data_IF_414731809349
#
_entry.id   IF_414731809349
#
_cell.length_a   1.000
_cell.length_b   1.000
_cell.length_c   1.000
_cell.angle_alpha   90.00
_cell.angle_beta   90.00
_cell.angle_gamma   90.00
#
_symmetry.space_group_name_H-M   'P 1'
#
loop_
_entity.id
_entity.type
_entity.pdbx_description
1 polymer ?
#
# COMPACT_ATOMS: atom_id res chain seq x y z
N UNK A 1 12.16 24.09 24.96
CA UNK A 1 11.40 23.32 26.28
C UNK A 1 10.07 23.00 26.71
N UNK A 2 9.70 22.01 25.75
CA UNK A 2 8.10 21.90 25.78
C UNK A 2 8.11 20.41 26.45
N UNK A 3 7.05 20.76 27.53
CA UNK A 3 7.50 20.08 28.70
C UNK A 3 6.22 19.20 27.93
N UNK A 4 6.71 17.63 27.65
CA UNK A 4 6.21 16.43 27.34
C UNK A 4 5.30 16.13 28.59
N UNK A 5 3.93 16.28 27.94
CA UNK A 5 2.70 15.83 28.95
C UNK A 5 2.55 14.34 28.88
N UNK A 6 2.72 13.55 29.57
CA UNK A 6 2.51 11.94 29.81
C UNK A 6 1.04 11.52 29.41
N UNK A 7 0.86 11.44 28.00
CA UNK A 7 -0.21 10.82 27.66
C UNK A 7 -0.62 9.22 27.76
N UNK A 8 -1.66 8.83 28.93
CA UNK A 8 -1.85 7.37 29.35
C UNK A 8 -2.37 6.86 28.00
N UNK A 9 -1.66 6.00 27.79
CA UNK A 9 -2.25 5.09 26.46
C UNK A 9 -2.98 3.95 26.58
N UNK A 10 -4.09 3.07 26.43
CA UNK A 10 -5.14 2.54 27.03
C UNK A 10 -4.35 1.10 26.67
N UNK A 11 -4.32 0.24 28.03
CA UNK A 11 -3.71 -1.20 27.55
C UNK A 11 -4.68 -1.88 25.82
N UNK A 12 -5.33 -1.56 25.68
CA UNK A 12 -6.10 -2.15 24.58
C UNK A 12 -6.12 -1.51 23.37
N UNK A 13 -5.32 -0.63 23.06
CA UNK A 13 -5.51 0.35 22.14
C UNK A 13 -5.05 -0.71 20.63
N UNK A 14 -6.38 -0.63 19.88
CA UNK A 14 -5.53 -1.02 18.69
C UNK A 14 -6.00 0.21 17.22
N UNK A 15 -5.09 0.23 16.72
CA UNK A 15 -4.96 1.18 15.32
C UNK A 15 -5.04 0.42 14.11
N UNK A 16 -5.61 0.89 13.11
CA UNK A 16 -5.39 1.16 12.14
C UNK A 16 -4.27 1.08 11.68
N UNK A 17 -3.54 0.65 10.82
CA UNK A 17 -2.51 0.94 9.85
C UNK A 17 -2.62 0.70 8.47
N UNK A 18 -1.98 1.15 7.89
CA UNK A 18 -1.59 0.36 6.68
C UNK A 18 -0.53 -0.78 6.66
N UNK A 19 -0.99 -1.87 5.93
CA UNK A 19 -0.17 -3.02 5.97
C UNK A 19 0.60 -3.32 4.81
N UNK A 20 0.11 -2.95 3.08
CA UNK A 20 0.60 -2.93 2.17
C UNK A 20 -0.21 -2.37 1.41
N UNK A 21 0.71 -1.34 0.36
CA UNK A 21 0.13 -0.93 -0.98
C UNK A 21 0.53 -1.26 -2.47
N UNK A 22 0.29 -1.86 -3.03
CA UNK A 22 0.47 -1.62 -4.65
C UNK A 22 0.22 -0.40 -5.65
N UNK A 23 1.33 0.30 -5.71
CA UNK A 23 0.93 1.52 -5.47
C UNK A 23 1.37 2.18 -7.50
N UNK A 24 0.14 2.97 -7.85
CA UNK A 24 -0.34 3.26 -9.32
C UNK A 24 -0.48 2.30 -10.04
N UNK A 25 -0.74 1.11 -9.69
CA UNK A 25 -1.07 -0.23 -10.58
C UNK A 25 -1.84 0.67 -11.41
N UNK A 26 -1.93 0.00 -12.98
CA UNK A 26 -2.98 0.10 -14.42
C UNK A 26 -4.35 -1.00 -14.36
N UNK A 27 -5.66 -0.38 -13.99
CA UNK A 27 -6.51 -1.75 -13.82
C UNK A 27 -6.67 -1.76 -15.73
N UNK A 28 -6.42 -3.51 -15.72
CA UNK A 28 -6.27 -4.03 -16.77
C UNK A 28 -8.15 -4.50 -17.62
N UNK A 29 -8.92 -4.05 -16.85
CA UNK A 29 -10.25 -4.07 -17.14
C UNK A 29 -11.88 -4.09 -16.09
N UNK A 30 -12.37 -3.79 -16.59
CA UNK A 30 -13.57 -3.64 -15.79
C UNK A 30 -14.95 -4.10 -16.36
N UNK A 31 -15.84 -4.97 -15.23
CA UNK A 31 -16.42 -6.09 -15.54
C UNK A 31 -18.02 -5.65 -14.96
N UNK A 32 -18.53 -4.97 -15.27
CA UNK A 32 -20.04 -4.63 -14.57
C UNK A 32 -20.83 -6.25 -14.39
N UNK A 33 -20.83 -6.84 -15.42
CA UNK A 33 -21.65 -8.34 -15.17
C UNK A 33 -21.05 -9.29 -14.23
N UNK A 34 -19.59 -9.46 -13.84
CA UNK A 34 -19.01 -9.88 -12.98
C UNK A 34 -19.53 -10.10 -11.55
N UNK A 35 -19.14 -11.31 -11.10
CA UNK A 35 -19.29 -11.49 -9.52
C UNK A 35 -18.11 -10.27 -9.23
N UNK A 36 -18.84 -9.41 -8.05
CA UNK A 36 -18.21 -8.19 -7.50
C UNK A 36 -16.66 -8.48 -6.54
N UNK A 37 -15.84 -7.82 -6.91
CA UNK A 37 -14.46 -7.47 -5.91
C UNK A 37 -13.97 -7.03 -6.83
N UNK A 38 -11.85 -6.85 -6.13
CA UNK A 38 -11.07 -6.79 -7.14
C UNK A 38 -10.29 -7.95 -7.52
N UNK A 39 -9.60 -8.26 -8.95
CA UNK A 39 -9.21 -9.26 -9.20
C UNK A 39 -7.78 -8.68 -9.28
N UNK A 40 -6.84 -9.46 -8.36
CA UNK A 40 -5.39 -8.88 -8.60
C UNK A 40 -4.21 -10.21 -9.01
N UNK A 41 -3.54 -9.89 -10.17
CA UNK A 41 -2.39 -10.93 -10.45
C UNK A 41 -1.76 -11.41 -9.07
N UNK A 42 -1.54 -13.05 -8.47
CA UNK A 42 -1.38 -13.55 -7.02
C UNK A 42 0.68 -13.34 -6.70
N UNK A 43 0.86 -13.27 -8.04
CA UNK A 43 2.49 -12.29 -8.17
C UNK A 43 2.34 -10.61 -6.99
N UNK A 44 1.34 -9.86 -7.51
CA UNK A 44 1.56 -8.73 -6.44
C UNK A 44 1.25 -8.78 -5.51
N UNK A 45 -0.07 -9.60 -5.12
CA UNK A 45 -0.50 -10.25 -4.08
C UNK A 45 0.60 -10.95 -2.72
N UNK A 46 1.46 -11.57 -3.20
CA UNK A 46 2.59 -12.07 -2.48
C UNK A 46 3.49 -11.16 -2.41
N UNK A 47 3.85 -10.43 -3.29
CA UNK A 47 4.75 -9.14 -2.92
C UNK A 47 4.02 -8.37 -1.61
N UNK A 48 3.16 -7.95 -1.93
CA UNK A 48 2.19 -6.93 -1.36
C UNK A 48 1.48 -7.86 0.37
N UNK A 49 1.83 -9.14 0.27
CA UNK A 49 1.24 -9.74 1.69
C UNK A 49 -0.28 -9.24 2.15
N UNK A 50 -0.70 -9.50 0.59
CA UNK A 50 -2.19 -9.40 0.37
C UNK A 50 -2.99 -10.69 0.46
N UNK A 51 -3.69 -10.98 1.46
CA UNK A 51 -4.51 -12.39 1.25
C UNK A 51 -5.80 -12.49 0.64
N UNK A 52 -5.85 -13.09 -0.51
CA UNK A 52 -7.01 -13.76 -1.18
C UNK A 52 -8.61 -13.42 -0.13
N UNK A 53 -9.39 -12.72 -0.60
CA UNK A 53 -10.73 -12.30 0.55
C UNK A 53 -10.34 -11.12 1.81
N UNK A 54 -9.43 -10.49 1.40
CA UNK A 54 -8.82 -9.44 2.38
C UNK A 54 -9.27 -8.34 2.13
N UNK A 55 -9.86 -7.39 2.91
CA UNK A 55 -10.23 -6.23 3.01
C UNK A 55 -9.26 -5.16 1.84
N UNK A 56 -9.37 -4.28 0.99
CA UNK A 56 -8.68 -3.33 0.81
C UNK A 56 -9.42 -2.19 -0.16
N UNK A 57 -8.69 -1.15 0.26
CA UNK A 57 -9.12 0.14 -0.64
C UNK A 57 -8.95 0.33 -2.03
N UNK A 58 -9.13 0.65 -2.58
CA UNK A 58 -9.13 1.04 -4.13
C UNK A 58 -8.89 2.58 -4.16
N UNK A 59 -7.60 3.34 -4.20
CA UNK A 59 -8.19 4.50 -4.78
C UNK A 59 -7.37 5.19 -6.14
N UNK A 60 -8.44 5.53 -6.72
CA UNK A 60 -8.17 6.10 -8.41
C UNK A 60 -7.75 7.50 -7.98
N UNK A 61 -6.48 7.32 -8.84
CA UNK A 61 -5.67 8.54 -9.12
C UNK A 61 -5.89 9.25 -10.32
N UNK A 62 -6.68 8.42 -11.44
CA UNK A 62 -6.93 9.35 -12.58
C UNK A 62 -7.89 10.43 -11.96
N UNK A 63 -9.29 9.73 -10.85
CA UNK A 63 -10.35 10.50 -11.28
C UNK A 63 -10.83 10.55 -9.62
N UNK A 64 -10.15 9.97 -8.90
CA UNK A 64 -10.14 10.44 -7.40
C UNK A 64 -11.14 9.75 -6.41
N UNK A 65 -11.95 8.75 -7.00
CA UNK A 65 -13.08 8.15 -6.84
C UNK A 65 -12.33 6.88 -5.84
N UNK A 66 -13.05 6.49 -4.66
CA UNK A 66 -12.58 5.63 -3.30
C UNK A 66 -13.53 4.29 -3.49
N UNK A 67 -12.94 3.18 -3.37
CA UNK A 67 -13.74 2.28 -2.97
C UNK A 67 -13.07 1.40 -1.46
N UNK A 68 -14.11 0.87 -1.14
CA UNK A 68 -13.57 -0.67 -0.21
C UNK A 68 -13.98 -1.64 -0.93
N UNK A 69 -13.39 -2.72 -0.85
CA UNK A 69 -13.73 -4.39 -1.39
C UNK A 69 -13.08 -5.36 -0.95
N UNK A 70 -12.70 -6.06 -1.48
CA UNK A 70 -11.94 -7.66 -1.22
C UNK A 70 -10.99 -8.11 -2.26
N UNK A 71 -10.47 -9.16 -2.56
CA UNK A 71 -9.22 -9.65 -3.43
C UNK A 71 -9.77 -10.71 -3.98
N UNK A 72 -9.95 -11.20 -4.84
CA UNK A 72 -9.77 -12.43 -5.75
C UNK A 72 -8.49 -12.65 -6.49
N UNK A 73 -7.57 -13.92 -6.16
CA UNK A 73 -6.48 -14.01 -6.82
C UNK A 73 -6.88 -14.17 -7.86
N UNK A 74 -5.94 -13.10 -9.12
CA UNK A 74 -5.95 -13.84 -10.62
C UNK A 74 -4.75 -14.87 -10.84
N UNK A 75 -4.62 -14.84 -12.44
CA UNK A 75 -2.96 -15.38 -12.60
C UNK A 75 -2.10 -15.00 -12.76
N UNK A 76 -0.74 -16.04 -12.26
CA UNK A 76 0.17 -15.22 -11.66
C UNK A 76 1.05 -14.63 -13.33
N UNK A 77 1.50 -13.09 -13.20
CA UNK A 77 2.12 -12.89 -13.71
C UNK A 77 1.68 -12.23 -14.80
N UNK A 78 0.28 -12.53 -14.84
CA UNK A 78 -0.54 -11.55 -16.52
C UNK A 78 -0.36 -10.28 -16.03
N UNK A 79 -0.63 -9.50 -14.80
CA UNK A 79 -0.29 -8.27 -14.78
C UNK A 79 -1.91 -7.78 -14.76
N UNK A 80 -3.15 -9.01 -14.17
CA UNK A 80 -4.42 -8.39 -14.18
C UNK A 80 -4.90 -7.83 -12.82
N UNK A 81 -5.41 -6.42 -12.87
CA UNK A 81 -6.15 -6.13 -12.12
C UNK A 81 -7.50 -5.63 -12.72
N UNK A 82 -8.29 -6.56 -12.14
CA UNK A 82 -10.46 -6.04 -12.51
C UNK A 82 -10.83 -5.99 -12.08
N UNK A 83 -11.44 -4.57 -11.94
CA UNK A 83 -12.72 -4.66 -11.47
C UNK A 83 -14.33 -4.52 -11.55
N UNK A 84 -14.27 -5.52 -10.85
CA UNK A 84 -15.83 -6.23 -11.36
C UNK A 84 -17.02 -5.51 -10.47
N UNK A 85 -18.19 -5.90 -10.87
CA UNK A 85 -19.58 -5.30 -10.56
C UNK A 85 -19.94 -3.96 -10.38
N UNK A 86 -20.50 -3.65 -8.93
CA UNK A 86 -21.05 -2.47 -9.03
C UNK A 86 -19.76 -0.94 -9.01
N UNK A 87 -18.36 -1.45 -8.60
CA UNK A 87 -17.14 -0.66 -8.89
C UNK A 87 -16.49 -0.38 -10.07
N UNK A 88 -17.64 -0.91 -10.99
CA UNK A 88 -16.90 -0.63 -12.44
C UNK A 88 -17.25 0.62 -12.90
N UNK A 89 -18.56 1.10 -11.93
CA UNK A 89 -19.19 2.36 -12.34
C UNK A 89 -18.05 3.70 -11.93
N UNK A 90 -17.23 3.14 -10.95
CA UNK A 90 -16.04 4.33 -10.32
C UNK A 90 -14.72 4.70 -10.81
N UNK A 91 -14.44 3.00 -11.40
CA UNK A 91 -13.58 3.00 -11.99
C UNK A 91 -12.90 1.77 -12.97
N UNK A 92 -12.42 2.27 -14.15
CA UNK A 92 -12.62 1.95 -15.14
C UNK A 92 -11.08 1.17 -15.78
N UNK A 93 -11.12 0.39 -17.20
CA UNK A 93 -10.06 -0.24 -17.35
C UNK A 93 -9.00 0.93 -18.17
N UNK A 94 -7.51 0.94 -17.83
CA UNK A 94 -6.80 2.46 -18.02
C UNK A 94 -6.97 3.48 -16.60
N UNK A 95 -7.76 3.11 -15.81
CA UNK A 95 -7.25 3.96 -14.54
C UNK A 95 -5.70 3.54 -14.20
N UNK A 96 -5.16 5.07 -13.27
CA UNK A 96 -4.22 4.78 -12.51
C UNK A 96 -4.80 3.91 -10.82
N UNK A 97 -4.33 3.43 -9.97
CA UNK A 97 -4.88 2.88 -9.32
C UNK A 97 -4.15 2.55 -7.75
N UNK A 98 -4.46 3.08 -5.97
CA UNK A 98 -3.29 2.30 -5.03
C UNK A 98 -4.07 1.56 -4.72
N UNK A 99 -3.76 -0.06 -4.84
CA UNK A 99 -4.63 -0.50 -3.73
C UNK A 99 -4.14 -0.73 -2.68
N UNK A 100 -4.64 -0.25 -1.42
CA UNK A 100 -4.16 -0.70 -0.03
C UNK A 100 -4.83 -1.22 0.72
N UNK A 101 -3.72 -2.02 1.65
CA UNK A 101 -4.43 -3.40 2.96
C UNK A 101 -4.43 -2.39 4.16
N UNK A 102 -5.55 -2.43 4.69
CA UNK A 102 -5.30 -1.82 6.28
C UNK A 102 -5.61 -3.52 7.51
N UNK A 103 -4.93 -3.08 8.39
CA UNK A 103 -4.59 -4.24 9.78
C UNK A 103 -5.04 -3.32 10.62
N UNK A 104 -5.71 -4.17 11.66
CA UNK A 104 -5.78 -3.89 13.15
C UNK A 104 -4.81 -3.83 13.99
N UNK A 105 -3.65 -3.26 14.55
CA UNK A 105 -2.33 -3.39 15.45
C UNK A 105 -2.50 -3.36 17.18
N UNK A 106 -1.79 -3.92 17.79
CA UNK A 106 -1.88 -2.89 19.11
C UNK A 106 -1.06 -1.96 19.07
N UNK A 107 -1.06 -0.97 20.09
CA UNK A 107 -0.11 0.43 20.28
C UNK A 107 1.33 0.05 19.74
N UNK A 108 1.62 -1.01 20.44
CA UNK A 108 3.29 -1.71 20.73
C UNK A 108 3.45 -2.25 19.05
N UNK A 109 3.06 -2.58 18.58
CA UNK A 109 3.19 -3.30 17.35
C UNK A 109 3.60 -2.26 16.00
N UNK A 110 2.11 -1.76 16.40
CA UNK A 110 1.83 -0.31 15.58
C UNK A 110 2.93 0.87 15.44
N UNK A 111 4.13 1.10 16.51
CA UNK A 111 5.21 2.09 16.62
C UNK A 111 6.01 1.37 15.66
N UNK A 112 6.63 0.03 15.70
CA UNK A 112 7.83 -0.36 14.97
C UNK A 112 7.48 -1.09 13.94
N UNK A 113 5.67 -1.44 13.17
CA UNK A 113 5.91 -2.14 12.30
C UNK A 113 5.73 -1.27 10.44
N UNK A 114 6.49 -1.86 10.04
CA UNK A 114 6.79 -1.14 8.53
C UNK A 114 6.06 -1.86 7.36
N UNK A 115 5.25 -1.38 6.66
CA UNK A 115 4.30 -1.78 5.63
C UNK A 115 5.12 -2.40 4.76
N UNK A 116 4.03 -3.18 3.61
CA UNK A 116 4.57 -3.78 2.28
C UNK A 116 4.32 -2.80 1.58
N UNK A 117 5.48 -2.45 0.27
CA UNK A 117 5.13 -1.15 -0.65
C UNK A 117 5.48 -1.94 -1.62
N UNK A 118 4.82 -2.05 -2.44
CA UNK A 118 4.95 -2.30 -3.90
C UNK A 118 4.50 -1.26 -5.18
N UNK A 119 5.77 -1.20 -6.04
CA UNK A 119 5.95 -0.39 -6.85
C UNK A 119 5.58 -1.03 -8.81
N UNK A 120 4.97 -0.86 -9.10
CA UNK A 120 4.61 -1.58 -10.68
C UNK A 120 4.90 -0.75 -11.64
N UNK A 121 5.49 -1.50 -12.91
CA UNK A 121 5.44 -0.36 -13.90
C UNK A 121 3.84 -0.52 -14.84
N UNK A 122 4.37 -0.08 -16.34
CA UNK A 122 2.88 0.47 -16.79
C UNK A 122 1.92 -0.52 -17.12
N UNK A 123 2.62 -1.92 -17.10
CA UNK A 123 2.04 -3.44 -17.56
C UNK A 123 1.53 -4.06 -15.85
N UNK A 124 2.03 -3.43 -14.82
CA UNK A 124 1.61 -3.89 -13.51
C UNK A 124 2.81 -4.76 -12.89
N UNK A 125 4.08 -5.12 -14.13
CA UNK A 125 5.13 -6.18 -13.28
C UNK A 125 5.81 -5.19 -12.11
N UNK A 126 6.21 -5.97 -11.13
CA UNK A 126 7.09 -5.45 -10.18
C UNK A 126 8.32 -4.64 -10.22
N UNK A 127 8.61 -3.18 -10.05
CA UNK A 127 9.47 -2.87 -10.44
C UNK A 127 10.43 -2.53 -9.08
N UNK A 128 9.67 -2.83 -7.48
CA UNK A 128 10.16 -2.40 -6.77
C UNK A 128 9.28 -2.67 -5.48
N UNK A 129 10.30 -3.52 -4.55
CA UNK A 129 9.71 -3.67 -3.67
C UNK A 129 10.22 -3.34 -2.17
N UNK A 130 9.30 -2.28 -1.08
CA UNK A 130 9.98 -2.09 0.13
C UNK A 130 8.81 -1.67 1.30
N UNK A 131 9.47 -1.11 1.74
CA UNK A 131 8.78 -0.57 3.44
C UNK A 131 8.74 0.59 3.55
N UNK A 132 9.09 1.67 2.45
CA UNK A 132 9.11 3.01 2.69
C UNK A 132 7.76 3.94 2.18
N UNK A 133 6.63 3.90 2.39
CA UNK A 133 5.52 4.57 1.82
C UNK A 133 5.52 5.75 1.17
N UNK A 134 6.45 6.82 1.44
CA UNK A 134 6.79 7.85 1.13
C UNK A 134 7.74 7.90 -0.21
N UNK A 135 8.65 6.93 -0.46
CA UNK A 135 10.09 6.88 -1.55
C UNK A 135 9.56 6.24 -2.26
N UNK A 136 10.35 6.95 -3.42
CA UNK A 136 9.91 6.58 -5.27
C UNK A 136 11.40 5.55 -4.99
N UNK A 137 10.89 4.22 -6.42
CA UNK A 137 12.07 3.65 -6.81
C UNK A 137 13.27 4.13 -7.48
N UNK A 138 14.38 3.53 -6.87
CA UNK A 138 15.74 4.37 -7.92
C UNK A 138 15.66 3.74 -9.22
N UNK A 139 14.35 3.68 -9.88
CA UNK A 139 14.56 3.09 -10.93
C UNK A 139 14.46 4.36 -12.40
N UNK A 140 14.74 4.26 -13.56
CA UNK A 140 14.90 5.18 -14.64
C UNK A 140 13.66 5.92 -14.47
N UNK A 141 13.41 6.78 -14.97
CA UNK A 141 12.03 8.14 -15.02
C UNK A 141 11.60 7.29 -16.11
N UNK A 142 11.75 6.76 -16.61
CA UNK A 142 10.51 6.24 -17.63
C UNK A 142 10.21 5.21 -17.19
N UNK A 143 10.40 4.05 -16.99
CA UNK A 143 10.01 3.28 -16.03
C UNK A 143 9.02 3.38 -14.67
N UNK A 144 9.49 4.53 -13.76
CA UNK A 144 8.43 4.88 -12.68
C UNK A 144 7.87 5.97 -13.31
N UNK A 145 6.29 5.81 -13.19
CA UNK A 145 5.60 6.48 -13.61
C UNK A 145 5.80 8.01 -13.19
N UNK A 146 6.42 8.74 -13.34
CA UNK A 146 6.43 10.40 -13.06
C UNK A 146 5.72 10.71 -11.35
N UNK A 147 6.07 9.95 -10.55
CA UNK A 147 6.58 9.80 -9.02
C UNK A 147 7.27 10.64 -8.11
N UNK A 148 6.76 12.10 -7.39
CA UNK A 148 7.62 12.81 -6.49
C UNK A 148 7.59 12.16 -5.14
N UNK A 149 8.70 12.05 -4.22
CA UNK A 149 8.74 11.26 -3.04
C UNK A 149 7.99 12.71 -2.28
N UNK A 150 7.27 11.94 -1.22
CA UNK A 150 6.46 12.98 0.04
C UNK A 150 6.84 12.06 1.21
N UNK A 151 7.23 13.87 2.25
CA UNK A 151 7.44 13.63 3.37
C UNK A 151 8.75 13.33 4.06
N UNK A 152 9.15 12.39 5.33
CA UNK A 152 10.19 12.10 5.48
C UNK A 152 10.01 10.38 5.70
N UNK A 153 11.12 9.58 5.67
CA UNK A 153 10.98 8.03 5.48
C UNK A 153 10.43 8.13 7.01
N UNK A 154 9.59 6.89 7.21
CA UNK A 154 9.11 6.46 8.46
C UNK A 154 10.65 5.72 9.65
N UNK A 155 11.66 5.31 8.99
CA UNK A 155 12.79 4.67 9.74
C UNK A 155 13.51 6.37 10.24
N UNK A 156 13.48 7.14 9.24
CA UNK A 156 14.43 8.46 9.74
C UNK A 156 13.18 9.49 10.74
N UNK A 157 11.79 9.40 10.58
CA UNK A 157 11.03 9.75 11.66
C UNK A 157 11.20 9.16 13.23
N UNK A 158 11.36 8.04 13.04
CA UNK A 158 11.65 7.19 14.09
C UNK A 158 12.90 7.89 14.72
N UNK A 159 14.21 7.73 13.90
CA UNK A 159 15.59 7.71 14.03
C UNK A 159 15.54 9.48 15.10
N UNK A 160 14.31 9.65 14.73
CA UNK A 160 14.10 11.34 14.89
C UNK A 160 14.00 11.27 16.41
N UNK A 161 13.10 10.29 16.92
CA UNK A 161 12.22 10.14 18.39
C UNK A 161 13.29 10.63 19.40
N UNK A 162 13.52 11.09 20.50
CA UNK A 162 13.63 11.18 21.50
C UNK A 162 14.19 10.06 22.31
N UNK A 163 15.46 9.37 22.22
CA UNK A 163 15.76 8.04 22.97
C UNK A 163 15.85 6.49 22.16
N UNK A 164 15.46 7.33 20.86
CA UNK A 164 15.97 6.19 19.88
C UNK A 164 17.66 6.15 19.74
N UNK A 165 17.74 4.80 20.86
CA UNK A 165 19.57 4.55 20.61
C UNK A 165 20.12 4.18 19.57
N UNK A 166 21.42 5.19 18.89
CA UNK A 166 22.04 4.20 18.09
C UNK A 166 22.79 3.23 18.52
N UNK A 167 23.21 1.94 18.09
CA UNK A 167 23.38 1.07 18.83
C UNK A 167 25.45 1.24 18.18
N UNK A 168 25.74 2.15 19.46
CA UNK A 168 27.47 1.72 19.09
C UNK A 168 27.90 0.38 19.04
N UNK A 169 28.12 0.34 17.82
CA UNK A 169 28.39 -1.16 17.04
C UNK A 169 28.82 -0.83 15.97
N UNK A 170 29.45 0.70 15.58
CA UNK A 170 29.92 0.51 14.18
C UNK A 170 31.54 0.85 14.30
N UNK A 171 32.24 0.35 14.65
CA UNK A 171 33.61 0.31 14.49
C UNK A 171 34.62 -0.35 13.37
#
# INVERSE_FOLDING_TARGET
MILMTEFTTPRSLLRPMMIAKIHRATITAADLHYVGSITVDADLLDAADVLPGQQVDVVDVTNGARLTTYVIPGERGSGILCINGAAAHLVHAGDLVILIAYGQMSDADARTYTPHVVFVDEQNHILDVGDEPGEVPDVDAGEARHVEPSGVSIHAYRDSLPGARRSEFDI
#
